data_IF_313201165375
#
_entry.id   IF_313201165375
#
_cell.length_a   1.000
_cell.length_b   1.000
_cell.length_c   1.000
_cell.angle_alpha   90.00
_cell.angle_beta   90.00
_cell.angle_gamma   90.00
#
_symmetry.space_group_name_H-M   'P 1'
#
loop_
_entity.id
_entity.type
_entity.pdbx_description
1 polymer ?
#
# COMPACT_ATOMS: atom_id res chain seq x y z
N UNK A 1 3.40 -0.29 22.19
CA UNK A 1 3.95 0.22 21.24
C UNK A 1 5.09 1.42 21.48
N UNK A 2 6.13 1.10 21.30
CA UNK A 2 7.40 2.51 21.69
C UNK A 2 6.58 4.31 20.71
N UNK A 3 5.81 4.84 21.03
CA UNK A 3 5.13 6.09 21.02
C UNK A 3 5.85 6.24 19.03
N UNK A 4 5.44 6.90 18.31
CA UNK A 4 6.47 7.36 17.08
C UNK A 4 6.23 8.54 17.12
N UNK A 5 7.42 9.33 16.56
CA UNK A 5 7.33 10.84 16.87
C UNK A 5 6.36 11.46 16.58
N UNK A 6 6.47 12.33 16.91
CA UNK A 6 5.09 13.53 16.21
C UNK A 6 5.77 13.89 14.45
N UNK A 7 4.50 13.94 13.57
CA UNK A 7 4.90 13.83 11.94
C UNK A 7 5.64 12.57 11.61
N UNK A 8 5.18 10.94 11.76
CA UNK A 8 5.91 9.88 11.70
C UNK A 8 6.16 10.13 10.12
N UNK A 9 7.49 9.92 9.63
CA UNK A 9 7.58 9.46 8.52
C UNK A 9 7.55 7.74 8.29
N UNK A 10 7.09 7.63 6.64
CA UNK A 10 6.90 6.41 6.53
C UNK A 10 6.65 5.90 5.10
N UNK A 11 6.94 4.75 4.58
CA UNK A 11 6.34 4.61 2.90
C UNK A 11 5.06 4.05 2.73
N UNK A 12 4.61 3.87 1.46
CA UNK A 12 3.37 3.30 1.66
C UNK A 12 2.87 1.46 1.80
N UNK A 13 3.87 1.28 0.85
CA UNK A 13 4.16 -0.94 1.30
C UNK A 13 5.00 -0.74 0.15
N UNK A 14 4.83 -1.15 -1.13
CA UNK A 14 6.20 -1.71 -1.76
C UNK A 14 7.42 -0.12 -1.57
N UNK A 15 8.02 -1.38 -1.71
CA UNK A 15 9.78 -1.01 -2.34
C UNK A 15 10.22 -1.35 -3.75
N UNK A 16 11.45 -0.52 -3.62
CA UNK A 16 12.16 -0.56 -5.61
C UNK A 16 12.91 -2.09 -4.60
N UNK A 17 12.36 -3.12 -6.07
CA UNK A 17 13.01 -4.51 -6.07
C UNK A 17 14.32 -3.90 -6.54
N UNK A 18 15.28 -4.28 -5.94
CA UNK A 18 16.74 -4.92 -6.36
C UNK A 18 17.10 -5.15 -7.56
N UNK A 19 17.87 -4.73 -8.45
CA UNK A 19 17.98 -5.48 -9.80
C UNK A 19 18.55 -6.71 -9.61
N UNK A 20 19.13 -7.39 -9.22
CA UNK A 20 19.35 -8.84 -9.00
C UNK A 20 17.68 -9.63 -8.48
N UNK A 21 17.10 -9.61 -7.51
CA UNK A 21 16.22 -9.90 -7.55
C UNK A 21 15.30 -10.18 -8.78
N UNK A 22 14.89 -8.79 -8.76
CA UNK A 22 14.22 -8.66 -10.48
C UNK A 22 14.55 -9.44 -10.92
N UNK A 23 15.63 -9.83 -11.78
CA UNK A 23 16.45 -10.76 -12.10
C UNK A 23 15.85 -12.46 -12.02
N UNK A 24 16.16 -12.68 -10.30
CA UNK A 24 15.31 -14.00 -10.01
C UNK A 24 14.05 -14.44 -10.01
N UNK A 25 13.34 -13.26 -9.86
CA UNK A 25 12.13 -13.52 -10.15
C UNK A 25 11.84 -13.89 -11.56
N UNK A 26 12.19 -13.32 -12.70
CA UNK A 26 12.09 -13.50 -14.27
C UNK A 26 12.37 -14.97 -14.29
N UNK A 27 14.02 -15.10 -14.20
CA UNK A 27 14.31 -16.65 -14.33
C UNK A 27 13.75 -17.83 -13.44
N UNK A 28 13.31 -17.24 -11.86
CA UNK A 28 12.32 -18.63 -11.42
C UNK A 28 11.21 -19.16 -12.06
N UNK A 29 10.52 -17.78 -12.93
CA UNK A 29 9.42 -18.11 -13.16
C UNK A 29 9.24 -18.60 -14.70
N UNK A 30 10.28 -18.36 -15.29
CA UNK A 30 10.90 -18.91 -16.90
C UNK A 30 11.51 -20.40 -16.29
N UNK A 31 12.02 -20.74 -15.27
CA UNK A 31 13.00 -22.01 -15.60
C UNK A 31 12.79 -22.49 -13.82
N UNK A 32 11.70 -22.96 -13.53
CA UNK A 32 10.98 -22.76 -12.00
C UNK A 32 11.86 -24.42 -11.45
N UNK A 33 12.27 -25.01 -12.64
CA UNK A 33 12.91 -26.70 -12.12
C UNK A 33 14.58 -26.21 -11.50
N UNK A 34 15.11 -24.85 -12.16
CA UNK A 34 16.66 -24.31 -11.74
C UNK A 34 16.31 -24.13 -10.19
N UNK A 35 15.19 -23.70 -9.96
CA UNK A 35 15.26 -22.80 -8.35
C UNK A 35 14.83 -23.93 -7.40
N UNK A 36 15.50 -24.15 -6.22
CA UNK A 36 14.76 -25.33 -5.35
C UNK A 36 13.98 -23.81 -4.22
N UNK A 37 13.42 -25.00 -3.16
CA UNK A 37 12.77 -23.57 -2.27
C UNK A 37 13.52 -22.92 -0.92
N UNK A 38 14.59 -23.62 -0.81
CA UNK A 38 15.83 -22.67 -0.26
C UNK A 38 16.29 -21.61 -1.05
N UNK A 39 16.07 -22.09 -2.14
CA UNK A 39 16.92 -20.86 -2.87
C UNK A 39 15.98 -19.48 -3.16
N UNK A 40 14.58 -19.93 -2.90
CA UNK A 40 13.54 -18.82 -3.28
C UNK A 40 13.54 -18.15 -1.94
N UNK A 41 13.45 -19.05 -0.62
CA UNK A 41 13.62 -18.40 0.53
C UNK A 41 14.46 -17.48 0.92
N UNK A 42 15.83 -17.39 0.71
CA UNK A 42 17.04 -16.79 1.13
C UNK A 42 17.01 -15.53 -0.15
N UNK A 43 16.44 -15.11 -1.32
CA UNK A 43 15.98 -14.65 -2.12
C UNK A 43 15.38 -13.59 -1.87
N UNK A 44 13.97 -14.10 -0.98
CA UNK A 44 13.00 -13.49 -0.68
C UNK A 44 13.51 -12.56 1.29
N UNK A 45 14.11 -13.68 1.53
CA UNK A 45 14.83 -12.88 3.21
C UNK A 45 15.74 -11.66 2.80
N UNK A 46 16.39 -12.24 2.13
CA UNK A 46 17.67 -10.77 1.34
C UNK A 46 17.08 -9.72 0.64
N UNK A 47 15.98 -9.86 -0.10
CA UNK A 47 15.87 -8.87 -0.37
C UNK A 47 14.87 -7.81 0.11
N UNK A 48 13.91 -8.69 1.30
CA UNK A 48 12.69 -7.82 2.59
C UNK A 48 14.12 -7.38 3.70
N UNK A 49 15.12 -8.48 3.63
CA UNK A 49 16.31 -7.79 4.71
C UNK A 49 16.99 -6.28 4.20
N UNK A 50 17.20 -6.37 2.71
CA UNK A 50 17.99 -4.88 1.73
C UNK A 50 16.67 -3.39 2.18
N UNK A 51 14.83 -3.81 1.85
CA UNK A 51 14.25 -3.15 1.75
C UNK A 51 14.07 -2.51 3.32
N UNK A 52 13.98 -3.37 4.24
CA UNK A 52 14.24 -2.86 5.99
C UNK A 52 15.54 -1.84 5.67
N UNK A 53 16.85 -2.35 5.61
CA UNK A 53 17.35 -1.27 5.88
C UNK A 53 17.82 -0.27 5.05
N UNK A 54 17.22 -0.08 3.50
CA UNK A 54 17.05 1.31 3.12
C UNK A 54 16.04 1.84 4.04
N UNK A 55 15.15 1.59 4.31
CA UNK A 55 13.49 2.52 4.77
C UNK A 55 14.64 3.09 6.49
N UNK A 56 14.92 2.25 7.17
CA UNK A 56 15.91 2.33 7.97
C UNK A 56 16.97 3.06 7.93
N UNK A 57 17.81 3.28 6.97
CA UNK A 57 18.86 3.76 6.79
C UNK A 57 18.48 5.44 6.16
N UNK A 58 17.67 5.73 5.48
CA UNK A 58 16.61 7.27 5.23
C UNK A 58 16.24 7.72 6.74
N UNK A 59 15.93 6.87 7.47
CA UNK A 59 15.52 7.61 8.31
C UNK A 59 13.95 7.30 8.88
N UNK A 60 13.01 6.23 8.43
CA UNK A 60 11.54 6.20 8.82
C UNK A 60 11.47 5.85 9.78
N UNK A 61 10.36 6.44 10.69
CA UNK A 61 9.80 6.13 11.83
C UNK A 61 8.94 4.64 11.94
N UNK A 62 8.39 4.32 10.62
CA UNK A 62 7.49 3.33 10.68
C UNK A 62 7.97 2.82 9.06
N UNK A 63 8.31 1.61 9.10
CA UNK A 63 8.76 0.66 8.00
C UNK A 63 7.17 -0.34 7.49
N UNK A 64 7.81 -0.80 5.66
CA UNK A 64 7.33 -2.08 5.82
C UNK A 64 8.08 -3.31 5.32
N UNK A 65 8.05 -4.39 4.86
CA UNK A 65 8.86 -5.53 4.09
C UNK A 65 8.98 -5.70 2.50
N UNK A 66 8.46 -4.20 2.43
CA UNK A 66 8.62 -3.21 0.51
C UNK A 66 7.81 -4.78 -0.39
N UNK A 67 6.81 -5.45 0.52
CA UNK A 67 6.23 -6.29 -0.39
C UNK A 67 6.73 -6.73 -1.53
N UNK A 68 8.30 -7.28 -0.82
CA UNK A 68 9.27 -8.16 -2.01
C UNK A 68 8.93 -9.62 -2.14
N UNK A 69 7.81 -10.16 -1.17
CA UNK A 69 7.46 -11.15 -1.44
C UNK A 69 6.31 -11.24 -2.73
N UNK A 70 5.97 -10.18 -2.74
CA UNK A 70 4.63 -10.18 -3.88
C UNK A 70 5.06 -10.06 -5.73
N UNK A 71 5.26 -10.36 -6.10
CA UNK A 71 5.38 -10.40 -7.61
C UNK A 71 4.99 -9.22 -8.53
N UNK A 72 3.99 -8.61 -7.80
CA UNK A 72 2.94 -7.62 -8.34
C UNK A 72 2.30 -7.70 -6.54
N UNK A 73 1.84 -6.04 -6.55
CA UNK A 73 1.05 -5.80 -5.14
C UNK A 73 0.25 -6.74 -4.48
N UNK A 74 -0.69 -6.71 -5.38
CA UNK A 74 -1.76 -8.10 -5.60
C UNK A 74 -1.96 -9.30 -6.01
N UNK A 75 -0.94 -9.97 -6.90
CA UNK A 75 -0.80 -10.79 -7.84
C UNK A 75 -0.34 -11.62 -6.91
N UNK A 76 0.51 -11.91 -5.82
CA UNK A 76 0.53 -12.84 -4.88
C UNK A 76 -0.33 -13.49 -4.36
N UNK A 77 -1.19 -12.88 -3.78
CA UNK A 77 -2.88 -12.93 -3.06
C UNK A 77 -4.07 -14.77 -4.00
N UNK A 78 -3.26 -14.40 -5.05
CA UNK A 78 -4.18 -15.40 -5.76
C UNK A 78 -3.80 -16.77 -6.15
N UNK A 79 -2.69 -16.64 -5.48
CA UNK A 79 -1.83 -18.06 -5.04
C UNK A 79 -2.40 -19.18 -3.97
N UNK A 80 -3.16 -18.25 -3.20
CA UNK A 80 -3.90 -18.46 -1.88
C UNK A 80 -5.43 -18.83 -2.12
N UNK A 81 -5.77 -18.11 -3.53
CA UNK A 81 -7.23 -18.09 -3.59
C UNK A 81 -7.18 -19.85 -3.91
N UNK A 82 -8.44 -20.55 -3.82
CA UNK A 82 -9.00 -21.61 -4.45
C UNK A 82 -10.11 -20.96 -5.46
N UNK A 83 -10.29 -21.94 -6.21
CA UNK A 83 -11.82 -21.41 -6.95
C UNK A 83 -11.04 -20.55 -8.44
N UNK A 84 -10.16 -20.13 -8.62
CA UNK A 84 -9.40 -19.92 -9.69
C UNK A 84 -8.63 -20.74 -10.62
N UNK A 85 -8.93 -19.95 -12.03
CA UNK A 85 -8.18 -20.76 -13.14
C UNK A 85 -7.70 -19.24 -13.80
N UNK A 86 -6.19 -19.49 -14.02
CA UNK A 86 -5.19 -18.32 -14.62
C UNK A 86 -5.58 -18.29 -16.39
N UNK A 87 -6.18 -17.41 -16.72
CA UNK A 87 -6.24 -16.87 -18.07
C UNK A 87 -4.80 -16.62 -18.52
N UNK A 88 -4.69 -16.60 -19.88
CA UNK A 88 -3.72 -16.47 -20.82
C UNK A 88 -3.20 -15.29 -20.96
N UNK A 89 -2.12 -14.66 -20.71
CA UNK A 89 -1.31 -13.59 -20.10
C UNK A 89 -1.63 -12.97 -21.14
N UNK A 90 -2.17 -11.02 -21.04
CA UNK A 90 -2.30 -10.53 -21.83
C UNK A 90 -0.76 -10.08 -22.15
N UNK A 91 -0.27 -8.55 -23.07
CA UNK A 91 0.95 -8.94 -23.34
C UNK A 91 1.02 -7.51 -22.15
N UNK A 92 2.61 -7.90 -21.20
CA UNK A 92 3.24 -7.25 -20.60
C UNK A 92 3.65 -5.94 -20.89
N UNK A 93 3.07 -4.30 -20.23
CA UNK A 93 3.78 -3.39 -20.57
C UNK A 93 4.19 -2.73 -19.22
N UNK A 94 5.86 -3.28 -19.14
CA UNK A 94 6.08 -2.65 -18.07
C UNK A 94 6.55 -3.72 -16.84
N UNK A 95 6.82 -2.77 -15.57
CA UNK A 95 7.31 -3.72 -14.63
C UNK A 95 5.42 -4.57 -14.04
N UNK A 96 5.98 -5.71 -13.57
CA UNK A 96 5.13 -6.59 -12.88
C UNK A 96 4.00 -5.71 -12.55
N UNK A 97 4.60 -4.88 -11.46
CA UNK A 97 3.52 -4.55 -10.17
C UNK A 97 1.90 -3.44 -10.70
N UNK A 98 1.94 -3.40 -11.48
CA UNK A 98 0.60 -2.72 -11.93
C UNK A 98 -0.39 -2.96 -13.07
N UNK A 99 -0.50 -4.37 -14.12
CA UNK A 99 -1.11 -4.49 -15.04
C UNK A 99 -2.25 -5.10 -14.28
N UNK A 100 -3.35 -3.84 -13.75
CA UNK A 100 -4.85 -4.09 -13.38
C UNK A 100 -5.81 -5.12 -14.31
N UNK A 101 -5.24 -5.40 -15.21
CA UNK A 101 -6.37 -6.46 -16.00
C UNK A 101 -6.50 -7.84 -15.54
N UNK A 102 -7.56 -8.49 -16.01
CA UNK A 102 -8.43 -9.09 -15.43
C UNK A 102 -7.14 -10.68 -15.64
N UNK A 103 -6.78 -11.81 -14.73
CA UNK A 103 -5.92 -12.27 -14.97
C UNK A 103 -6.52 -13.77 -14.46
N UNK A 104 -7.46 -13.59 -13.89
CA UNK A 104 -8.21 -15.06 -13.58
C UNK A 104 -9.54 -14.78 -13.60
N UNK A 105 -10.03 -16.20 -14.23
CA UNK A 105 -11.28 -16.80 -14.08
C UNK A 105 -11.75 -17.33 -12.95
N UNK A 106 -12.80 -16.45 -12.33
CA UNK A 106 -13.70 -17.69 -11.01
C UNK A 106 -14.10 -18.87 -11.81
N UNK A 107 -14.17 -19.77 -11.59
CA UNK A 107 -14.87 -21.16 -11.77
C UNK A 107 -15.31 -22.33 -10.73
N UNK A 108 -15.42 -21.88 -10.25
CA UNK A 108 -15.76 -21.90 -8.31
C UNK A 108 -16.26 -20.68 -7.17
N UNK A 109 -16.77 -20.85 -6.16
CA UNK A 109 -16.36 -20.17 -5.39
C UNK A 109 -15.22 -19.81 -4.45
N UNK A 110 -15.32 -18.72 -4.38
CA UNK A 110 -13.81 -18.28 -3.84
C UNK A 110 -13.30 -18.45 -2.09
N UNK A 111 -12.08 -19.25 -2.07
CA UNK A 111 -11.97 -19.42 -0.52
C UNK A 111 -10.30 -19.42 -0.54
N UNK A 112 -10.17 -19.11 0.92
CA UNK A 112 -8.63 -19.31 1.43
C UNK A 112 -8.26 -19.83 2.70
N UNK A 113 -8.42 -21.03 2.22
CA UNK A 113 -8.48 -22.02 3.83
C UNK A 113 -6.96 -21.60 4.58
N UNK A 114 -5.87 -21.34 3.92
CA UNK A 114 -4.65 -21.01 4.46
C UNK A 114 -4.85 -19.63 4.19
N UNK A 115 -5.87 -18.88 4.60
CA UNK A 115 -5.48 -17.45 4.73
C UNK A 115 -5.03 -16.71 2.97
N UNK A 116 -4.03 -15.67 3.44
CA UNK A 116 -3.63 -14.82 2.08
C UNK A 116 -2.55 -14.84 1.67
N UNK A 117 -1.90 -15.38 2.97
CA UNK A 117 0.10 -15.09 3.01
C UNK A 117 0.39 -14.50 3.83
N UNK A 118 -0.26 -13.46 4.06
CA UNK A 118 0.33 -12.03 4.71
C UNK A 118 0.80 -12.43 5.97
N UNK A 119 0.31 -13.12 7.16
CA UNK A 119 0.64 -13.74 8.13
C UNK A 119 1.75 -14.26 7.99
N UNK A 120 2.55 -15.13 7.21
CA UNK A 120 3.99 -16.04 6.55
C UNK A 120 4.87 -14.48 6.38
N UNK A 121 4.48 -13.78 5.40
CA UNK A 121 5.24 -12.53 5.19
C UNK A 121 5.17 -11.56 6.41
N UNK A 122 4.61 -10.94 7.12
CA UNK A 122 4.53 -10.89 8.55
C UNK A 122 5.61 -11.45 9.53
N UNK A 123 5.55 -12.72 9.85
CA UNK A 123 6.43 -13.70 10.49
C UNK A 123 7.82 -13.65 9.98
N UNK A 124 8.03 -13.39 8.70
CA UNK A 124 9.23 -13.91 8.48
C UNK A 124 9.40 -12.16 8.50
N UNK A 125 9.33 -11.20 8.43
CA UNK A 125 9.51 -9.95 8.84
C UNK A 125 10.06 -9.55 10.38
N UNK A 126 9.60 -9.96 10.63
CA UNK A 126 9.76 -10.11 12.30
C UNK A 126 10.88 -10.83 12.70
N UNK A 127 11.23 -11.72 11.83
CA UNK A 127 12.60 -12.38 12.21
C UNK A 127 13.99 -11.38 12.06
N UNK A 128 13.59 -10.67 10.86
CA UNK A 128 14.54 -9.73 10.82
C UNK A 128 14.96 -8.15 11.15
N UNK A 129 13.21 -7.83 11.87
CA UNK A 129 13.71 -6.57 12.50
C UNK A 129 12.73 -6.83 13.85
N UNK A 130 12.92 -5.61 14.77
CA UNK A 130 11.93 -5.16 16.43
C UNK A 130 11.63 -3.70 15.42
N UNK A 131 12.38 -2.91 14.56
CA UNK A 131 11.43 -1.78 14.30
C UNK A 131 10.04 -2.06 14.01
N UNK A 132 9.62 -0.65 14.55
CA UNK A 132 7.96 -0.23 13.90
C UNK A 132 7.16 -0.68 12.68
N UNK A 133 6.95 -1.42 12.35
CA UNK A 133 6.24 -1.86 11.27
C UNK A 133 4.70 -1.75 10.93
N UNK A 134 4.45 -1.61 9.69
CA UNK A 134 3.00 -1.28 9.20
C UNK A 134 3.05 -2.73 7.87
N UNK A 135 2.00 -3.41 8.27
CA UNK A 135 1.31 -4.12 7.51
C UNK A 135 0.54 -3.78 5.84
N UNK A 136 1.22 -3.84 4.99
CA UNK A 136 -0.42 -3.22 4.13
C UNK A 136 -1.02 -4.61 3.32
N UNK A 137 -2.42 -4.13 3.50
CA UNK A 137 -3.47 -5.95 3.46
C UNK A 137 -4.10 -5.37 1.93
N UNK A 138 -4.30 -5.82 1.11
CA UNK A 138 -5.14 -5.33 -0.61
C UNK A 138 -6.54 -5.42 0.11
N UNK A 139 -7.21 -4.08 -0.15
CA UNK A 139 -8.57 -4.55 -0.10
C UNK A 139 -9.56 -5.59 -0.89
N UNK A 140 -10.21 -5.94 -1.24
CA UNK A 140 -11.34 -6.88 -1.46
C UNK A 140 -11.50 -5.98 -2.66
N UNK A 141 -11.87 -5.07 -2.97
CA UNK A 141 -12.48 -4.79 -4.25
C UNK A 141 -11.00 -4.00 -4.77
N UNK A 142 -10.35 -3.80 -4.58
CA UNK A 142 -9.03 -3.82 -5.47
C UNK A 142 -8.47 -5.30 -5.76
N UNK A 143 -8.37 -6.04 -5.37
CA UNK A 143 -8.42 -7.50 -5.46
C UNK A 143 -9.21 -8.08 -6.47
N UNK A 144 -10.56 -8.16 -6.51
CA UNK A 144 -11.55 -8.39 -7.35
C UNK A 144 -10.93 -7.77 -8.61
N UNK A 145 -10.40 -6.82 -9.09
CA UNK A 145 -10.34 -5.96 -10.23
C UNK A 145 -9.47 -6.74 -11.35
N UNK A 146 -8.62 -8.05 -10.85
CA UNK A 146 -7.81 -8.89 -11.65
C UNK A 146 -8.42 -10.65 -11.77
N UNK A 147 -10.02 -10.90 -11.36
CA UNK A 147 -10.89 -11.53 -11.37
C UNK A 147 -11.71 -11.05 -12.64
N UNK A 148 -12.67 -12.10 -13.33
CA UNK A 148 -13.63 -12.22 -13.98
C UNK A 148 -14.58 -13.22 -13.58
N UNK A 149 -15.77 -12.93 -13.48
CA UNK A 149 -16.95 -13.48 -12.04
C UNK A 149 -17.10 -15.02 -13.00
N UNK A 150 -17.31 -15.20 -14.42
CA UNK A 150 -17.78 -16.63 -15.31
C UNK A 150 -18.96 -17.06 -15.08
N UNK A 151 -19.47 -17.79 -14.93
CA UNK A 151 -20.72 -18.19 -14.43
C UNK A 151 -20.94 -18.31 -13.52
N UNK A 152 -19.78 -17.88 -11.79
CA UNK A 152 -19.92 -17.95 -10.92
C UNK A 152 -20.18 -16.58 -9.87
N UNK A 153 -20.10 -15.37 -10.60
CA UNK A 153 -20.05 -13.92 -10.16
C UNK A 153 -20.60 -13.27 -10.85
N UNK A 154 -21.49 -12.56 -11.34
CA UNK A 154 -21.89 -11.48 -12.30
C UNK A 154 -21.03 -10.12 -12.63
N UNK A 155 -20.53 -9.64 -11.56
CA UNK A 155 -19.66 -8.44 -11.73
C UNK A 155 -18.45 -8.38 -10.64
N UNK A 156 -18.15 -7.62 -10.21
CA UNK A 156 -17.04 -7.26 -10.03
C UNK A 156 -17.27 -6.66 -8.15
N UNK A 157 -18.50 -6.54 -8.48
CA UNK A 157 -18.94 -6.28 -6.50
C UNK A 157 -19.28 -7.69 -5.97
N UNK A 158 -19.75 -8.28 -6.59
CA UNK A 158 -20.67 -9.86 -5.88
C UNK A 158 -18.93 -10.60 -5.42
N UNK A 159 -17.92 -10.33 -6.58
CA UNK A 159 -16.57 -10.91 -6.24
C UNK A 159 -15.90 -10.18 -5.03
N UNK A 160 -15.95 -8.83 -4.87
CA UNK A 160 -15.38 -7.93 -4.00
C UNK A 160 -16.60 -8.48 -2.47
N UNK A 161 -17.51 -9.20 -2.84
CA UNK A 161 -18.44 -9.13 -1.48
C UNK A 161 -17.74 -10.99 -1.10
N UNK A 162 -17.46 -11.69 -2.09
CA UNK A 162 -16.79 -12.95 -1.77
C UNK A 162 -15.44 -12.95 -0.90
N UNK A 163 -14.58 -12.36 -1.30
CA UNK A 163 -13.12 -11.30 -1.10
C UNK A 163 -13.48 -11.02 0.32
N UNK A 164 -14.63 -10.21 1.33
CA UNK A 164 -14.33 -9.34 1.86
C UNK A 164 -14.11 -9.96 3.21
N UNK A 165 -15.32 -11.19 3.84
CA UNK A 165 -14.62 -12.50 4.90
C UNK A 165 -13.52 -12.49 4.78
N UNK A 166 -12.65 -13.05 3.69
CA UNK A 166 -11.04 -13.75 3.38
C UNK A 166 -10.26 -12.56 3.67
N UNK A 167 -10.66 -11.55 3.54
CA UNK A 167 -9.34 -10.09 3.50
C UNK A 167 -9.67 -9.55 4.98
N UNK A 168 -10.83 -9.57 5.82
CA UNK A 168 -11.74 -9.88 7.25
C UNK A 168 -10.72 -10.65 7.66
N UNK A 169 -11.16 -11.60 7.74
CA UNK A 169 -10.79 -12.95 8.71
C UNK A 169 -8.69 -12.68 8.63
N UNK A 170 -8.03 -12.23 7.01
CA UNK A 170 -6.60 -12.53 7.39
C UNK A 170 -6.13 -11.09 8.55
N UNK A 171 -6.86 -9.96 8.40
CA UNK A 171 -6.45 -9.07 9.16
C UNK A 171 -6.72 -8.90 10.42
N UNK A 172 -7.56 -10.07 10.95
CA UNK A 172 -8.02 -10.02 12.41
C UNK A 172 -6.58 -11.04 12.71
N UNK A 173 -6.20 -12.12 11.94
CA UNK A 173 -5.14 -13.19 11.94
C UNK A 173 -3.64 -12.28 12.42
N UNK A 174 -3.99 -11.41 11.84
CA UNK A 174 -2.45 -10.49 11.47
C UNK A 174 -2.33 -10.12 13.31
N UNK A 175 -3.91 -9.17 13.53
CA UNK A 175 -3.96 -8.93 14.60
C UNK A 175 -3.62 -9.22 16.00
N UNK A 176 -3.95 -10.76 15.64
CA UNK A 176 -3.45 -12.12 16.68
C UNK A 176 -2.10 -12.39 16.91
N UNK A 177 -1.28 -12.11 15.72
CA UNK A 177 -0.11 -12.92 15.58
C UNK A 177 1.04 -11.42 16.11
N UNK A 178 0.05 -10.26 16.76
CA UNK A 178 0.46 -8.78 17.62
C UNK A 178 0.74 -7.86 16.16
N UNK A 179 0.03 -7.87 15.26
CA UNK A 179 -0.01 -6.80 14.23
C UNK A 179 -0.44 -5.29 14.76
N UNK A 180 -0.42 -4.21 15.17
CA UNK A 180 -0.74 -2.70 15.46
C UNK A 180 -1.05 -1.71 14.53
N UNK A 181 -0.77 -1.88 13.26
CA UNK A 181 -0.46 -0.91 12.28
C UNK A 181 -1.01 -1.59 11.19
N UNK A 182 -2.40 -1.52 10.38
CA UNK A 182 -2.76 -2.35 9.07
C UNK A 182 -2.93 -1.13 8.26
N UNK A 183 -2.25 -1.34 6.64
CA UNK A 183 -2.68 -0.10 5.98
C UNK A 183 -3.86 -1.13 4.92
N UNK A 184 -4.71 -0.67 4.93
CA UNK A 184 -5.73 -1.16 4.02
C UNK A 184 -5.46 -0.43 2.19
N UNK A 185 -5.13 -1.36 1.34
CA UNK A 185 -5.07 -0.72 0.21
C UNK A 185 -6.51 -0.59 -0.40
N UNK A 186 -6.69 0.44 -0.85
CA UNK A 186 -8.49 0.48 -1.92
C UNK A 186 -8.18 1.50 -3.38
N UNK A 187 -6.85 1.59 -3.54
CA UNK A 187 -6.93 2.74 -4.83
C UNK A 187 -7.54 2.50 -6.32
N UNK A 188 -8.59 1.76 -6.24
CA UNK A 188 -9.20 1.29 -7.26
C UNK A 188 -10.82 2.17 -6.97
N UNK A 189 -10.52 2.33 -5.22
CA UNK A 189 -12.08 3.02 -5.41
C UNK A 189 -11.79 4.98 -5.74
N UNK A 190 -10.77 5.38 -5.86
CA UNK A 190 -10.80 6.41 -6.41
C UNK A 190 -10.83 6.32 -7.94
N UNK A 191 -10.70 5.44 -8.63
CA UNK A 191 -10.83 5.51 -10.02
C UNK A 191 -12.70 5.26 -10.07
N UNK A 192 -13.05 5.15 -9.55
CA UNK A 192 -14.67 4.56 -8.94
C UNK A 192 -15.90 6.16 -8.56
N UNK A 193 -15.22 7.29 -8.46
CA UNK A 193 -15.95 8.46 -7.49
C UNK A 193 -17.47 8.31 -7.36
N UNK A 194 -18.43 7.67 -8.63
CA UNK A 194 -19.76 7.64 -8.64
C UNK A 194 -20.15 7.10 -7.59
N UNK A 195 -19.75 6.06 -6.84
CA UNK A 195 -20.12 5.26 -5.55
C UNK A 195 -19.64 5.21 -4.36
N UNK A 196 -19.88 6.26 -3.86
CA UNK A 196 -18.87 6.91 -2.28
C UNK A 196 -19.86 5.90 -1.16
N UNK A 197 -20.68 6.01 -1.18
CA UNK A 197 -21.79 5.06 -0.02
C UNK A 197 -20.87 3.92 0.33
N UNK A 198 -21.53 3.34 -1.15
CA UNK A 198 -20.57 1.52 -1.48
C UNK A 198 -19.77 1.41 -0.75
N UNK A 199 -18.52 2.13 -1.42
CA UNK A 199 -17.07 1.97 -0.77
C UNK A 199 -17.26 1.96 0.68
N UNK A 200 -17.58 3.02 1.24
CA UNK A 200 -18.40 3.33 2.63
C UNK A 200 -18.24 1.86 3.42
N UNK A 201 -19.19 1.16 2.99
CA UNK A 201 -19.96 -0.14 3.63
C UNK A 201 -19.08 -0.88 3.54
N UNK A 202 -18.30 -1.29 2.01
CA UNK A 202 -17.07 -2.02 1.84
C UNK A 202 -16.16 -2.05 2.81
N UNK A 203 -15.81 -0.79 3.21
CA UNK A 203 -14.69 -0.28 4.08
C UNK A 203 -15.25 -0.72 5.76
N UNK A 204 -16.64 -0.79 5.67
CA UNK A 204 -16.68 -0.46 7.17
C UNK A 204 -16.64 -1.82 7.25
N UNK A 205 -17.49 -3.06 6.92
CA UNK A 205 -17.18 -4.62 7.17
C UNK A 205 -15.87 -5.14 6.48
N UNK A 206 -15.43 -4.44 5.72
CA UNK A 206 -14.19 -5.30 5.60
C UNK A 206 -13.10 -5.32 7.05
N UNK A 207 -13.05 -4.00 7.66
CA UNK A 207 -12.00 -3.72 9.11
C UNK A 207 -13.69 -4.32 10.26
N UNK A 208 -14.25 -4.38 10.39
CA UNK A 208 -15.37 -4.82 11.23
C UNK A 208 -14.86 -6.08 12.01
N UNK A 209 -14.47 -5.51 13.29
CA UNK A 209 -13.78 -6.33 14.37
C UNK A 209 -12.55 -6.39 14.35
N UNK A 210 -11.46 -5.82 13.60
CA UNK A 210 -10.22 -5.52 13.33
C UNK A 210 -9.80 -4.45 14.35
N UNK A 211 -8.65 -5.11 15.49
CA UNK A 211 -8.45 -4.51 17.00
C UNK A 211 -7.06 -3.80 16.38
N UNK A 212 -6.76 -2.97 15.45
CA UNK A 212 -5.12 -2.24 15.12
C UNK A 212 -5.98 -0.84 14.90
N UNK A 213 -4.21 -0.28 14.67
CA UNK A 213 -4.62 1.11 13.72
C UNK A 213 -4.70 0.68 12.49
N UNK A 214 -5.75 1.45 11.86
CA UNK A 214 -6.13 1.31 10.39
C UNK A 214 -5.74 3.01 9.67
N UNK A 215 -4.97 2.49 8.35
CA UNK A 215 -5.09 3.60 7.70
C UNK A 215 -5.34 2.80 6.24
N UNK A 216 -6.32 3.88 5.68
CA UNK A 216 -6.99 3.31 4.48
C UNK A 216 -6.31 4.35 3.56
N UNK A 217 -5.46 3.49 2.48
CA UNK A 217 -4.31 3.89 1.29
C UNK A 217 -5.53 3.98 0.41
N UNK A 218 -5.49 5.40 -0.46
CA UNK A 218 -6.23 5.91 -1.45
C UNK A 218 -5.29 6.65 -2.70
N UNK A 219 -5.06 6.17 -3.68
CA UNK A 219 -4.30 7.12 -4.81
C UNK A 219 -4.83 6.69 -6.10
N UNK A 220 -4.23 7.71 -7.14
CA UNK A 220 -4.74 8.09 -8.43
C UNK A 220 -4.19 6.46 -9.06
N UNK A 221 -3.62 5.60 -8.54
CA UNK A 221 -2.69 4.45 -9.39
C UNK A 221 -1.44 4.99 -9.99
N UNK A 222 -0.19 4.29 -10.02
CA UNK A 222 0.85 4.19 -10.37
C UNK A 222 1.57 3.52 -11.25
N UNK A 223 0.87 3.71 -12.54
CA UNK A 223 1.11 2.50 -13.88
C UNK A 223 2.33 3.59 -14.79
N UNK A 224 3.03 2.52 -14.89
CA UNK A 224 4.49 3.53 -15.59
C UNK A 224 4.21 4.81 -14.94
N UNK A 225 4.74 5.50 -14.04
CA UNK A 225 5.07 6.58 -13.48
C UNK A 225 3.07 7.22 -14.05
N UNK A 226 2.35 7.02 -14.34
CA UNK A 226 1.02 7.46 -14.54
C UNK A 226 -0.35 7.24 -13.50
N UNK A 227 -1.48 8.25 -13.16
CA UNK A 227 -2.34 8.12 -12.75
C UNK A 227 -3.23 7.39 -13.35
N UNK A 228 -4.41 6.29 -13.17
CA UNK A 228 -4.99 5.18 -13.92
C UNK A 228 -6.58 6.22 -13.53
N UNK A 229 -7.10 7.04 -12.56
CA UNK A 229 -8.00 7.40 -12.44
C UNK A 229 -7.91 8.74 -12.77
N UNK A 230 -9.36 9.46 -12.27
CA UNK A 230 -9.91 11.10 -12.04
C UNK A 230 -8.80 11.20 -10.96
N UNK A 231 -7.76 12.35 -11.18
CA UNK A 231 -6.92 12.96 -10.59
C UNK A 231 -7.80 14.06 -9.54
N UNK A 232 -8.86 13.74 -8.65
CA UNK A 232 -9.52 14.41 -7.77
C UNK A 232 -9.99 13.81 -6.09
N UNK A 233 -9.86 13.98 -4.97
CA UNK A 233 -10.78 13.33 -4.44
C UNK A 233 -11.61 14.39 -3.56
N UNK A 234 -12.10 15.51 -4.35
CA UNK A 234 -13.11 15.79 -4.26
C UNK A 234 -15.07 15.31 -3.87
N UNK A 235 -15.14 14.46 -5.45
CA UNK A 235 -16.11 13.86 -5.23
C UNK A 235 -16.48 12.60 -3.84
N UNK A 236 -15.52 12.05 -3.30
CA UNK A 236 -15.46 11.20 -2.52
C UNK A 236 -15.34 11.67 -0.63
N UNK A 237 -14.30 12.87 -1.31
CA UNK A 237 -14.24 13.67 0.21
C UNK A 237 -15.18 13.88 1.25
N UNK A 238 -16.57 13.78 1.59
CA UNK A 238 -17.51 14.21 2.48
C UNK A 238 -17.96 12.67 3.09
N UNK A 239 -17.68 11.81 2.10
CA UNK A 239 -18.18 10.55 2.26
C UNK A 239 -16.98 9.69 3.12
N UNK A 240 -15.33 9.77 2.38
CA UNK A 240 -14.05 9.67 2.95
C UNK A 240 -14.22 9.76 4.75
N UNK A 241 -14.35 10.86 4.93
CA UNK A 241 -14.46 11.58 6.43
C UNK A 241 -14.95 10.85 7.41
N UNK A 242 -16.12 9.99 6.69
CA UNK A 242 -16.88 8.83 7.73
C UNK A 242 -16.27 7.38 7.59
N UNK A 243 -15.40 7.27 6.69
CA UNK A 243 -15.02 6.06 6.64
C UNK A 243 -14.13 5.36 8.24
N UNK A 244 -14.39 4.28 8.78
CA UNK A 244 -14.60 3.22 9.38
C UNK A 244 -12.88 2.92 10.05
N UNK A 245 -12.20 4.22 9.83
CA UNK A 245 -10.54 3.89 10.03
C UNK A 245 -9.98 4.93 10.65
N UNK A 246 -8.90 4.84 11.25
CA UNK A 246 -8.31 5.63 12.16
C UNK A 246 -7.27 6.82 10.82
N UNK A 247 -7.24 6.50 10.02
CA UNK A 247 -6.30 7.36 8.87
C UNK A 247 -6.51 7.39 7.65
N UNK A 248 -6.37 8.55 6.78
CA UNK A 248 -6.36 8.16 5.42
C UNK A 248 -5.25 8.57 4.88
N UNK A 249 -5.19 7.79 3.73
CA UNK A 249 -3.29 7.69 3.50
C UNK A 249 -3.53 8.43 1.39
N UNK A 250 -3.20 9.85 1.54
CA UNK A 250 -3.42 10.06 0.47
C UNK A 250 -2.51 11.24 -0.42
N UNK A 251 -2.62 10.70 -1.54
CA UNK A 251 -1.45 11.51 -2.53
C UNK A 251 -1.64 13.01 -3.05
N UNK A 252 -0.35 13.79 -2.59
CA UNK A 252 -0.79 15.40 -3.10
C UNK A 252 0.57 15.62 -4.17
N UNK A 253 1.46 14.93 -3.84
CA UNK A 253 2.66 15.99 -4.18
C UNK A 253 2.89 15.53 -5.94
N UNK A 254 2.58 15.04 -6.12
CA UNK A 254 2.20 14.57 -7.88
C UNK A 254 1.20 15.71 -8.75
N UNK A 255 0.60 16.32 -7.35
CA UNK A 255 -1.04 17.41 -8.00
C UNK A 255 -0.26 18.83 -7.57
N UNK A 256 0.81 18.94 -7.27
CA UNK A 256 1.29 20.06 -6.42
C UNK A 256 0.44 20.83 -5.57
N UNK A 257 0.13 19.92 -4.66
CA UNK A 257 -0.38 19.90 -3.55
C UNK A 257 -2.12 20.17 -3.67
N UNK A 258 -2.74 20.28 -4.49
CA UNK A 258 -3.97 20.36 -5.03
C UNK A 258 -4.92 19.21 -4.31
N UNK A 259 -6.18 19.99 -4.02
CA UNK A 259 -7.07 19.37 -3.26
C UNK A 259 -6.34 19.57 -1.36
N UNK A 260 -5.41 20.12 -1.13
CA UNK A 260 -4.98 19.56 0.14
C UNK A 260 -6.07 20.23 1.73
N UNK A 261 -6.65 21.31 1.15
CA UNK A 261 -7.65 22.06 2.07
C UNK A 261 -8.48 21.04 2.13
N UNK A 262 -8.83 19.90 1.56
CA UNK A 262 -9.74 18.68 1.93
C UNK A 262 -9.71 18.24 3.32
N UNK A 263 -8.38 18.35 3.73
CA UNK A 263 -7.74 17.58 4.75
C UNK A 263 -8.65 18.51 5.91
N UNK A 264 -9.19 19.42 5.93
CA UNK A 264 -10.18 20.35 7.04
C UNK A 264 -11.28 19.30 7.71
N UNK A 265 -11.83 18.72 6.33
CA UNK A 265 -12.92 17.44 6.42
C UNK A 265 -12.42 16.54 7.22
N UNK A 266 -11.44 15.91 7.40
CA UNK A 266 -11.10 14.72 8.37
C UNK A 266 -11.24 15.41 9.90
N UNK A 267 -12.10 14.71 10.48
CA UNK A 267 -12.14 15.30 11.93
C UNK A 267 -11.46 14.28 12.51
N UNK A 268 -11.23 14.96 13.83
CA UNK A 268 -10.82 14.15 14.87
C UNK A 268 -11.45 12.95 15.45
N UNK A 269 -11.25 11.62 15.84
CA UNK A 269 -9.37 11.39 16.55
C UNK A 269 -8.97 10.58 14.39
N UNK A 270 -9.81 10.45 13.58
CA UNK A 270 -9.07 10.38 11.92
C UNK A 270 -7.86 11.33 11.80
N UNK A 271 -6.92 10.41 10.99
CA UNK A 271 -5.89 11.34 11.01
C UNK A 271 -5.34 11.53 9.14
N UNK A 272 -4.34 11.83 8.65
CA UNK A 272 -4.00 11.97 7.53
C UNK A 272 -2.45 11.77 7.31
N UNK A 273 -2.35 10.23 6.94
CA UNK A 273 -1.08 10.18 5.95
C UNK A 273 -1.03 10.57 4.41
N UNK A 274 -0.11 11.98 4.70
CA UNK A 274 0.08 12.96 3.22
C UNK A 274 1.23 12.64 2.40
N UNK A 275 0.71 12.29 0.93
CA UNK A 275 1.79 12.05 0.22
C UNK A 275 2.48 13.39 -0.24
N UNK A 276 4.07 13.36 0.04
CA UNK A 276 4.46 14.54 0.08
C UNK A 276 5.98 14.32 -1.27
N UNK A 277 5.66 13.37 -1.40
CA UNK A 277 6.89 13.07 -2.51
C UNK A 277 6.37 12.31 -3.47
N UNK A 278 6.73 13.25 -4.86
CA UNK A 278 5.95 12.57 -6.53
C UNK A 278 6.85 11.73 -6.95
N UNK A 279 6.35 10.14 -6.95
CA UNK A 279 7.02 9.19 -7.25
C UNK A 279 6.55 8.58 -9.04
N UNK A 280 5.67 9.43 -9.51
CA UNK A 280 5.22 9.28 -11.26
C UNK A 280 6.57 10.34 -11.59
N UNK A 281 7.90 10.80 -10.82
CA UNK A 281 9.23 11.03 -12.19
C UNK A 281 10.19 10.57 -10.91
N UNK A 282 11.18 10.74 -11.54
CA UNK A 282 12.68 10.57 -10.92
C UNK A 282 13.65 11.59 -10.43
N UNK A 283 12.92 12.85 -10.08
CA UNK A 283 13.36 14.10 -9.99
C UNK A 283 13.28 13.81 -8.34
N UNK A 284 14.16 14.21 -7.60
CA UNK A 284 14.38 14.00 -6.17
C UNK A 284 13.91 15.36 -5.48
N UNK A 285 12.76 15.41 -5.00
CA UNK A 285 12.59 16.31 -4.12
C UNK A 285 13.13 17.20 -3.04
N UNK A 286 14.08 18.49 -2.94
CA UNK A 286 14.85 18.86 -1.85
C UNK A 286 14.31 18.66 -0.79
N UNK A 287 14.69 18.47 0.25
CA UNK A 287 14.12 18.80 1.76
C UNK A 287 13.31 19.59 2.23
N UNK A 288 13.40 21.14 1.49
CA UNK A 288 13.09 22.30 2.08
C UNK A 288 11.75 22.24 1.55
N UNK A 289 11.43 21.71 -0.12
CA UNK A 289 10.32 21.64 -0.41
C UNK A 289 8.91 21.00 0.08
N UNK A 290 9.94 19.64 0.46
CA UNK A 290 8.90 18.74 1.41
C UNK A 290 8.75 19.32 2.28
N UNK A 291 9.65 19.99 3.20
CA UNK A 291 9.11 20.95 4.50
C UNK A 291 7.90 21.84 4.21
N UNK A 292 8.01 22.64 3.21
CA UNK A 292 7.05 23.70 2.36
C UNK A 292 5.45 22.55 2.49
N UNK A 293 5.67 21.93 1.83
CA UNK A 293 4.58 20.82 1.44
C UNK A 293 4.06 20.32 2.72
N UNK A 294 4.93 19.78 4.17
CA UNK A 294 4.16 19.67 5.20
C UNK A 294 3.76 21.03 6.19
N UNK A 295 4.65 22.03 6.07
CA UNK A 295 3.76 23.49 6.51
C UNK A 295 2.25 23.49 6.17
N UNK A 296 2.52 23.26 4.50
CA UNK A 296 0.92 23.47 3.81
C UNK A 296 -0.64 22.65 4.62
N UNK A 297 0.39 21.32 4.92
CA UNK A 297 -0.95 20.54 5.36
C UNK A 297 -1.20 20.78 6.55
N UNK A 298 -0.45 21.62 7.87
CA UNK A 298 -0.44 21.81 8.37
C UNK A 298 -1.44 23.28 9.36
N UNK A 299 -1.40 23.84 7.83
CA UNK A 299 -2.84 24.84 7.89
C UNK A 299 -4.12 24.38 7.89
N UNK A 300 -4.43 22.89 7.72
CA UNK A 300 -5.59 22.17 8.18
C UNK A 300 -5.81 21.44 8.60
N UNK A 301 -4.70 20.67 9.15
CA UNK A 301 -5.29 19.76 9.96
C UNK A 301 -3.49 19.47 11.37
N UNK A 302 -3.87 19.03 12.35
CA UNK A 302 -2.73 19.47 13.13
C UNK A 302 -2.10 17.82 13.30
N UNK A 303 -0.60 18.64 13.83
CA UNK A 303 0.24 17.71 13.41
C UNK A 303 0.28 16.45 13.99
N UNK A 304 -0.35 16.19 15.09
CA UNK A 304 -0.61 15.04 16.00
C UNK A 304 -0.98 13.97 15.30
N UNK A 305 -1.73 14.62 14.27
CA UNK A 305 -2.78 13.73 13.42
C UNK A 305 -2.36 13.62 11.84
N UNK A 306 -1.14 13.92 11.78
CA UNK A 306 -0.22 13.34 10.25
C UNK A 306 0.84 12.46 10.31
N UNK A 307 0.60 11.51 9.42
CA UNK A 307 1.88 11.02 8.80
C UNK A 307 2.59 11.47 7.76
N UNK A 308 3.94 11.39 7.39
CA UNK A 308 4.28 11.67 6.02
C UNK A 308 4.64 10.56 5.16
N UNK A 309 4.14 10.34 3.97
CA UNK A 309 4.30 9.41 3.17
C UNK A 309 5.13 9.84 1.59
N UNK A 310 5.26 9.19 0.92
CA UNK A 310 4.94 9.39 -0.25
C UNK A 310 4.27 9.19 -0.70
N UNK A 311 3.86 9.67 -2.13
CA UNK A 311 2.25 9.64 -3.04
C UNK A 311 1.86 8.29 -3.30
N UNK A 312 2.59 7.09 -2.93
CA UNK A 312 2.61 5.43 -3.80
C UNK A 312 3.70 4.79 -3.22
N UNK A 313 3.24 3.40 -3.53
CA UNK A 313 4.78 2.48 -3.41
C UNK A 313 5.84 3.14 -4.26
N UNK A 314 6.90 2.50 -3.84
CA UNK A 314 8.34 2.76 -4.27
C UNK A 314 8.76 1.16 -5.22
N UNK A 315 7.32 1.04 -5.81
CA UNK A 315 7.68 -0.76 -6.70
C UNK A 315 8.74 -0.34 -8.15
N UNK A 316 8.20 1.05 -8.81
CA UNK A 316 7.82 1.48 -9.97
C UNK A 316 9.52 2.40 -9.94
N UNK A 317 10.10 3.03 -9.39
CA UNK A 317 11.06 3.51 -9.00
C UNK A 317 12.51 3.14 -8.82
N UNK A 318 13.43 3.25 -9.15
CA UNK A 318 14.84 2.63 -9.18
C UNK A 318 15.52 3.04 -7.96
N UNK A 319 15.96 1.67 -7.30
CA UNK A 319 16.03 1.83 -6.16
C UNK A 319 17.15 3.25 -5.38
N UNK A 320 18.19 3.66 -6.20
CA UNK A 320 18.71 4.71 -5.80
C UNK A 320 18.07 5.62 -6.01
N UNK A 321 17.04 6.07 -6.62
CA UNK A 321 16.50 7.26 -6.67
C UNK A 321 15.27 6.94 -5.32
N UNK A 322 14.89 6.13 -5.10
CA UNK A 322 13.94 5.45 -3.91
C UNK A 322 14.41 5.96 -2.80
N UNK A 323 15.92 5.58 -2.38
CA UNK A 323 16.80 5.85 -1.36
C UNK A 323 16.67 7.16 -1.21
N UNK A 324 17.02 8.27 -2.05
CA UNK A 324 17.10 9.43 -2.03
C UNK A 324 15.85 10.43 -1.96
N UNK A 325 15.09 9.74 -2.18
CA UNK A 325 13.64 10.56 -2.21
C UNK A 325 13.24 10.40 -1.20
N UNK A 326 13.34 9.11 -0.14
CA UNK A 326 13.25 9.16 0.85
C UNK A 326 13.88 9.23 2.27
N UNK A 327 15.25 9.64 1.83
CA UNK A 327 15.82 10.67 2.92
C UNK A 327 15.51 12.03 2.58
N UNK A 328 15.30 12.67 1.43
CA UNK A 328 14.98 13.80 1.40
C UNK A 328 13.69 13.82 1.88
N UNK A 329 13.15 13.43 1.77
CA UNK A 329 11.50 13.31 2.84
C UNK A 329 11.63 13.51 4.07
N UNK A 330 12.29 12.59 4.64
CA UNK A 330 12.93 12.47 6.37
C UNK A 330 13.42 13.54 6.33
N UNK A 331 14.29 13.77 5.37
CA UNK A 331 15.07 15.51 6.21
C UNK A 331 13.77 16.23 6.50
N UNK A 332 12.96 16.23 5.29
CA UNK A 332 11.97 17.55 5.59
C UNK A 332 11.31 17.72 6.36
N UNK A 333 10.84 16.25 7.15
CA UNK A 333 9.79 16.18 8.31
C UNK A 333 11.08 16.84 9.38
N UNK A 334 12.26 16.38 9.22
CA UNK A 334 12.89 16.88 10.73
C UNK A 334 13.29 18.07 10.49
N UNK A 335 13.48 18.72 9.95
CA UNK A 335 13.11 20.73 9.90
C UNK A 335 12.04 21.24 10.35
N UNK A 336 10.43 20.29 10.02
CA UNK A 336 9.59 20.67 10.41
C UNK A 336 9.30 20.72 11.89
N UNK A 337 9.44 19.24 12.30
CA UNK A 337 9.59 18.73 13.62
C UNK A 337 10.35 19.76 14.57
N UNK A 338 11.49 20.13 13.86
CA UNK A 338 12.54 21.31 14.94
C UNK A 338 11.98 22.52 14.97
N UNK A 339 10.87 22.89 14.12
CA UNK A 339 10.47 24.32 14.01
C UNK A 339 9.02 24.02 15.20
N UNK A 340 8.18 22.89 15.73
CA UNK A 340 7.03 22.91 16.28
C UNK A 340 7.70 22.66 18.03
N UNK A 341 8.86 22.14 18.01
CA UNK A 341 9.69 21.58 19.53
C UNK A 341 10.79 22.96 19.73
N UNK A 342 10.67 23.62 18.82
CA UNK A 342 11.44 25.08 19.62
C UNK A 342 10.71 26.00 19.98
#
# INVERSE_FOLDING_TARGET
>A
MSSLPLLPATVIGSWSFPGWYARFCEDATRQPELFGADDREEAVRDAVRLAIEDQLRAGADLITDGEMQRVDFNLGFYDYLEGLRPLPQARRWGPPAHDQRSRYLCVAPLAAPRGLGLVEEYRRVRTLTAAPLKVPVPGPFTLAGCLQGGDVYRDRLEITEALLPLVNREMKTLVLEGVTFLQLDEPSFACRPDRPEEFLDLIARTVEGVSAFISLHMCFGNFRARAVGHRSYRPLFPHLARAAVQQLALEFASREMAEIELAREIRPPMGLAAGLVDLKNTWIEPPDLVAERLRTVLKYIDAERVHVTPDCGFSQTARFIATKKLAAMVEGVRLVRQQLTS
#
